data_IF_080623572443
#
_entry.id   IF_080623572443
#
_cell.length_a   1.000
_cell.length_b   1.000
_cell.length_c   1.000
_cell.angle_alpha   90.00
_cell.angle_beta   90.00
_cell.angle_gamma   90.00
#
_symmetry.space_group_name_H-M   'P 1'
#
loop_
_entity.id
_entity.type
_entity.pdbx_description
1 polymer ?
#
# COMPACT_ATOMS: atom_id res chain seq x y z
N UNK A 1 5.67 -20.25 -6.85
CA UNK A 1 5.70 -19.16 -5.29
C UNK A 1 4.68 -18.14 -5.29
N UNK A 2 4.02 -18.18 -4.45
CA UNK A 2 3.06 -17.00 -4.05
C UNK A 2 3.52 -16.18 -3.12
N UNK A 3 3.48 -14.62 -3.34
CA UNK A 3 3.60 -13.47 -2.09
C UNK A 3 2.66 -12.84 -1.67
N UNK A 4 2.42 -12.76 -0.76
CA UNK A 4 1.15 -11.90 -0.42
C UNK A 4 1.44 -10.55 0.97
N UNK A 5 2.55 -10.26 0.78
CA UNK A 5 3.33 -9.69 1.70
C UNK A 5 4.25 -9.70 1.83
N UNK A 6 5.36 -8.20 1.51
CA UNK A 6 6.52 -8.00 1.04
C UNK A 6 6.53 -6.61 1.55
N UNK A 7 8.13 -6.50 2.63
CA UNK A 7 8.46 -5.45 3.19
C UNK A 7 9.29 -4.77 2.30
N UNK A 8 9.66 -3.76 1.84
CA UNK A 8 10.06 -2.86 0.95
C UNK A 8 10.35 -0.92 1.19
N UNK A 9 11.72 -0.95 0.71
CA UNK A 9 12.20 0.24 1.30
C UNK A 9 11.91 1.18 0.23
N UNK A 10 11.01 2.34 -0.08
CA UNK A 10 10.99 3.69 -0.91
C UNK A 10 12.05 4.66 -0.61
N UNK A 11 12.29 5.44 -1.56
CA UNK A 11 13.22 6.55 -1.37
C UNK A 11 12.87 7.27 -2.86
N UNK A 12 12.57 8.45 -2.45
CA UNK A 12 12.16 9.58 -3.50
C UNK A 12 13.89 10.06 -4.20
N UNK A 13 13.77 11.04 -4.96
CA UNK A 13 14.67 11.54 -5.41
C UNK A 13 15.17 12.80 -4.85
N UNK A 14 16.30 13.52 -4.35
CA UNK A 14 16.70 14.40 -3.95
C UNK A 14 16.74 15.62 -4.73
N UNK A 15 16.65 17.20 -4.63
CA UNK A 15 16.21 17.79 -4.99
C UNK A 15 17.64 18.25 -5.86
N UNK A 16 18.18 18.63 -6.91
CA UNK A 16 18.98 19.63 -7.59
C UNK A 16 19.43 20.58 -6.52
N UNK A 17 20.95 20.80 -6.56
CA UNK A 17 21.49 22.25 -6.11
C UNK A 17 21.16 23.26 -6.74
N UNK A 18 20.71 24.55 -6.12
CA UNK A 18 21.12 26.07 -6.84
C UNK A 18 22.40 25.84 -7.28
N UNK A 19 22.57 27.00 -8.38
CA UNK A 19 24.35 27.20 -8.80
C UNK A 19 24.59 28.69 -8.44
N UNK A 20 25.62 28.82 -8.09
CA UNK A 20 26.37 30.35 -7.91
C UNK A 20 26.82 30.98 -9.33
N UNK A 21 26.48 31.18 -10.33
CA UNK A 21 27.23 31.82 -11.11
C UNK A 21 26.78 33.72 -11.60
N UNK A 22 28.14 34.23 -12.39
CA UNK A 22 27.72 35.35 -12.95
C UNK A 22 28.04 35.43 -13.91
N UNK A 23 27.51 36.81 -14.47
CA UNK A 23 27.66 36.85 -16.00
C UNK A 23 28.44 37.60 -16.36
N UNK A 24 29.14 37.13 -17.64
CA UNK A 24 30.45 37.50 -17.92
C UNK A 24 30.55 37.57 -19.54
N UNK A 25 30.22 38.57 -20.10
CA UNK A 25 30.34 39.28 -21.36
C UNK A 25 31.60 40.01 -21.76
N UNK A 26 31.99 40.57 -22.75
CA UNK A 26 32.82 40.86 -23.38
C UNK A 26 33.38 42.09 -22.92
N UNK A 27 31.94 42.87 -23.11
CA UNK A 27 31.94 44.07 -22.52
C UNK A 27 31.39 45.09 -20.95
N UNK A 28 31.22 43.72 -19.95
CA UNK A 28 30.25 43.60 -19.29
C UNK A 28 31.07 42.99 -17.84
N UNK A 29 32.06 43.34 -17.52
CA UNK A 29 33.12 43.08 -16.41
C UNK A 29 32.47 42.91 -15.27
N UNK A 30 30.88 43.25 -14.51
CA UNK A 30 30.50 43.32 -13.38
C UNK A 30 29.40 42.84 -13.31
N UNK A 31 28.97 41.69 -14.74
CA UNK A 31 27.41 40.73 -14.85
C UNK A 31 27.16 40.35 -13.42
N UNK A 32 25.67 40.55 -13.51
CA UNK A 32 24.97 40.40 -12.30
C UNK A 32 24.83 38.73 -12.07
N UNK A 33 23.91 37.90 -10.68
CA UNK A 33 23.92 37.04 -10.80
C UNK A 33 23.22 36.22 -11.66
N UNK A 34 23.66 34.67 -12.69
CA UNK A 34 22.90 34.13 -13.28
C UNK A 34 23.18 32.77 -13.05
N UNK A 35 23.20 32.45 -11.79
CA UNK A 35 22.48 30.72 -11.15
C UNK A 35 21.48 30.75 -11.19
N UNK A 36 21.27 29.44 -11.64
CA UNK A 36 20.17 28.60 -12.07
C UNK A 36 19.63 28.00 -11.22
N UNK A 37 18.43 27.24 -10.53
CA UNK A 37 18.08 26.72 -10.08
C UNK A 37 18.29 25.16 -10.12
N UNK A 38 18.14 24.26 -9.07
CA UNK A 38 18.12 23.03 -9.57
C UNK A 38 16.66 22.54 -9.49
N UNK A 39 16.59 21.10 -10.23
CA UNK A 39 15.35 20.60 -10.86
C UNK A 39 14.51 19.79 -9.41
N UNK A 40 13.49 19.75 -9.19
CA UNK A 40 13.14 18.88 -8.71
C UNK A 40 13.30 17.35 -8.87
N UNK A 41 13.53 16.82 -7.71
CA UNK A 41 13.79 14.90 -7.61
C UNK A 41 12.28 14.08 -8.34
N UNK A 42 12.63 13.17 -8.13
CA UNK A 42 11.59 12.04 -9.12
C UNK A 42 10.54 11.80 -7.68
N UNK A 43 9.49 11.28 -7.97
CA UNK A 43 8.68 10.83 -7.25
C UNK A 43 8.55 9.39 -7.14
N UNK A 44 7.71 8.64 -6.29
CA UNK A 44 7.68 7.02 -6.23
C UNK A 44 6.43 6.89 -6.14
N UNK A 45 5.97 6.27 -7.24
CA UNK A 45 4.05 6.40 -7.33
C UNK A 45 3.85 4.62 -8.19
N UNK A 46 2.95 4.47 -7.04
CA UNK A 46 2.10 3.43 -7.21
C UNK A 46 1.50 3.20 -7.97
N UNK A 47 1.09 2.54 -8.78
CA UNK A 47 -0.14 2.06 -9.75
C UNK A 47 -0.54 0.54 -10.06
N UNK A 48 -2.14 0.45 -9.92
CA UNK A 48 -2.63 -1.33 -10.25
C UNK A 48 -1.94 -1.63 -11.53
N UNK A 49 -1.73 -3.08 -11.46
CA UNK A 49 -1.36 -3.59 -12.99
C UNK A 49 -2.16 -4.68 -13.20
N UNK A 50 -3.66 -4.72 -13.77
CA UNK A 50 -4.43 -5.68 -13.80
C UNK A 50 -4.38 -7.31 -13.80
N UNK A 51 -2.57 -7.37 -14.71
CA UNK A 51 -2.14 -8.58 -15.06
C UNK A 51 -1.54 -9.38 -13.94
N UNK A 52 -0.77 -8.63 -12.92
CA UNK A 52 -0.29 -9.15 -11.58
C UNK A 52 -1.42 -9.62 -10.59
N UNK A 53 -0.96 -10.56 -10.21
CA UNK A 53 -1.99 -11.38 -9.21
C UNK A 53 -0.69 -11.63 -7.94
N UNK A 54 0.44 -11.52 -7.53
CA UNK A 54 1.34 -11.49 -6.42
C UNK A 54 2.31 -10.61 -6.11
N UNK A 55 2.93 -10.13 -5.06
CA UNK A 55 3.93 -10.04 -4.60
C UNK A 55 5.25 -10.09 -4.89
N UNK A 56 5.53 -11.27 -5.71
CA UNK A 56 6.60 -12.06 -5.91
C UNK A 56 7.88 -10.98 -5.81
N UNK A 57 7.56 -10.06 -6.97
CA UNK A 57 8.94 -9.53 -7.47
C UNK A 57 9.81 -8.56 -6.35
N UNK A 58 8.76 -7.98 -4.90
CA UNK A 58 9.03 -7.20 -4.34
C UNK A 58 10.22 -8.33 -3.38
N UNK A 59 9.94 -9.44 -3.14
CA UNK A 59 10.89 -10.36 -2.21
C UNK A 59 12.06 -10.17 -3.09
N UNK A 60 12.48 -9.89 -4.05
CA UNK A 60 13.76 -9.88 -4.51
C UNK A 60 14.53 -8.65 -4.70
N UNK A 61 13.69 -7.62 -5.23
CA UNK A 61 13.34 -6.28 -5.09
C UNK A 61 13.21 -5.58 -4.15
N UNK A 62 13.90 -5.15 -2.95
CA UNK A 62 13.63 -4.29 -1.70
C UNK A 62 13.54 -3.40 -1.43
N UNK A 63 14.39 -2.28 -2.87
CA UNK A 63 14.62 -1.11 -2.31
C UNK A 63 14.25 -0.58 -3.96
N UNK A 64 13.76 0.33 -4.23
CA UNK A 64 13.38 1.11 -4.93
C UNK A 64 13.20 2.80 -5.01
N UNK A 65 14.39 3.56 -5.73
CA UNK A 65 14.88 4.46 -5.54
C UNK A 65 14.70 5.31 -7.07
N UNK A 66 13.60 6.47 -6.70
CA UNK A 66 13.62 7.29 -8.10
C UNK A 66 14.96 8.42 -8.07
N UNK A 67 15.04 9.07 -9.54
CA UNK A 67 16.50 9.74 -9.87
C UNK A 67 16.24 11.06 -8.76
N UNK A 68 17.35 11.22 -8.82
CA UNK A 68 17.62 12.93 -7.93
C UNK A 68 17.32 13.83 -9.25
N UNK A 69 16.96 14.89 -8.88
CA UNK A 69 16.99 16.42 -9.62
C UNK A 69 18.30 16.67 -10.46
N UNK A 70 18.47 17.28 -11.57
CA UNK A 70 20.16 17.94 -11.66
C UNK A 70 19.92 19.22 -11.01
N UNK A 71 21.27 19.07 -10.52
CA UNK A 71 22.08 20.73 -10.67
C UNK A 71 21.57 22.04 -11.19
N UNK A 72 21.36 23.37 -10.62
CA UNK A 72 21.17 24.14 -11.78
C UNK A 72 22.49 24.44 -12.27
N UNK A 73 22.71 25.73 -13.51
CA UNK A 73 23.84 25.88 -14.01
C UNK A 73 23.75 27.37 -14.27
N UNK A 74 24.91 27.74 -14.80
CA UNK A 74 24.76 29.43 -15.13
C UNK A 74 24.13 30.15 -16.26
N UNK A 75 23.92 30.74 -16.46
CA UNK A 75 22.86 31.42 -17.42
C UNK A 75 21.46 31.42 -17.27
N UNK A 76 21.17 31.00 -15.54
CA UNK A 76 20.00 30.88 -15.24
C UNK A 76 19.46 29.38 -15.74
N UNK A 77 20.32 28.71 -16.12
CA UNK A 77 19.75 27.36 -16.67
C UNK A 77 19.09 26.53 -15.58
N UNK A 78 18.05 25.93 -15.38
CA UNK A 78 17.22 25.43 -14.62
C UNK A 78 17.61 23.66 -14.97
N UNK A 79 18.20 23.37 -13.46
CA UNK A 79 18.29 21.39 -13.27
C UNK A 79 17.27 21.03 -14.36
N UNK A 80 17.50 19.80 -14.81
CA UNK A 80 16.25 18.82 -15.37
C UNK A 80 15.78 18.28 -13.92
N UNK A 81 14.57 17.93 -14.28
CA UNK A 81 13.33 17.13 -12.87
C UNK A 81 14.08 15.53 -12.98
N UNK A 82 14.38 15.22 -12.06
CA UNK A 82 14.35 13.80 -11.72
C UNK A 82 13.35 12.69 -12.40
N UNK A 83 13.43 11.80 -13.08
CA UNK A 83 12.31 11.19 -13.44
C UNK A 83 11.71 10.22 -12.09
N UNK A 84 10.33 9.96 -11.97
CA UNK A 84 9.65 9.39 -11.27
C UNK A 84 9.74 7.83 -11.77
N UNK A 85 9.84 7.09 -10.78
CA UNK A 85 9.71 5.79 -10.37
C UNK A 85 7.99 5.17 -10.30
N UNK A 86 7.86 4.48 -11.31
CA UNK A 86 6.27 3.97 -11.51
C UNK A 86 6.91 2.13 -10.88
N UNK A 87 6.07 2.10 -9.42
CA UNK A 87 6.19 0.62 -8.71
C UNK A 87 4.41 0.10 -9.37
N UNK A 88 4.62 -0.77 -10.14
CA UNK A 88 3.60 -1.78 -10.51
C UNK A 88 3.25 -2.75 -9.52
N UNK A 89 1.46 -2.66 -8.80
CA UNK A 89 1.19 -3.91 -7.99
C UNK A 89 0.07 -4.45 -8.56
N UNK A 90 -0.37 -5.47 -8.18
CA UNK A 90 -1.45 -6.25 -8.18
C UNK A 90 -2.16 -5.34 -7.25
N UNK A 91 -3.80 -5.61 -8.09
CA UNK A 91 -4.91 -4.61 -7.97
C UNK A 91 -5.87 -5.42 -6.08
N UNK A 92 -5.72 -4.69 -5.42
CA UNK A 92 -6.49 -4.73 -4.06
C UNK A 92 -5.09 -4.70 -3.12
N UNK A 93 -3.46 -4.42 -3.75
CA UNK A 93 -2.44 -3.97 -3.09
C UNK A 93 -2.76 -2.97 -1.51
N UNK A 94 -2.65 -3.40 -0.37
CA UNK A 94 -2.85 -2.15 0.70
C UNK A 94 -1.36 -2.34 1.19
N UNK A 95 -0.88 -0.65 1.16
CA UNK A 95 0.15 -0.48 1.86
C UNK A 95 -0.09 -0.08 3.03
N UNK A 96 1.09 -0.42 4.02
CA UNK A 96 0.98 0.35 5.42
C UNK A 96 2.81 0.72 5.80
N UNK A 97 2.65 1.56 6.42
CA UNK A 97 3.85 2.17 7.52
C UNK A 97 4.38 0.62 8.06
N UNK A 98 5.78 0.89 7.99
CA UNK A 98 6.37 -0.70 8.44
C UNK A 98 6.83 -0.85 10.05
N UNK A 99 7.09 0.85 10.52
CA UNK A 99 7.52 1.22 12.12
C UNK A 99 5.69 1.15 12.64
N UNK A 100 5.00 1.92 11.96
CA UNK A 100 3.13 2.09 13.15
C UNK A 100 2.07 1.54 12.88
N UNK A 101 2.64 0.17 11.60
CA UNK A 101 1.79 -0.33 11.10
C UNK A 101 0.10 0.35 10.73
N UNK A 102 0.19 1.98 10.11
CA UNK A 102 -0.70 2.81 10.07
C UNK A 102 -1.17 2.37 8.61
N UNK A 103 -2.41 2.21 7.93
CA UNK A 103 -2.55 2.09 6.33
C UNK A 103 -2.68 3.82 5.88
N UNK A 104 -1.26 3.42 5.12
CA UNK A 104 -0.82 4.67 4.14
C UNK A 104 -1.86 4.66 2.52
N UNK A 105 -2.36 3.15 1.95
CA UNK A 105 -2.73 3.73 1.10
C UNK A 105 -3.40 2.08 0.93
N UNK A 106 -4.46 2.48 -0.30
CA UNK A 106 -5.15 0.78 -0.32
C UNK A 106 -5.35 1.47 -2.02
N UNK A 107 -4.93 0.52 -2.94
CA UNK A 107 -4.74 0.21 -4.30
C UNK A 107 -5.35 -0.82 -4.78
N UNK A 108 -6.74 -0.45 -4.50
CA UNK A 108 -7.93 -1.24 -5.11
C UNK A 108 -8.09 -0.76 -6.58
N UNK A 109 -8.37 0.17 -6.52
CA UNK A 109 -9.02 0.76 -7.87
C UNK A 109 -7.88 0.86 -8.95
N UNK A 110 -7.85 0.26 -10.15
CA UNK A 110 -7.37 -0.09 -11.43
C UNK A 110 -6.57 1.64 -12.02
N UNK A 111 -7.29 2.67 -11.53
CA UNK A 111 -7.11 3.83 -12.60
C UNK A 111 -6.34 4.96 -11.67
N UNK A 112 -6.09 4.08 -10.19
CA UNK A 112 -6.04 5.33 -9.32
C UNK A 112 -4.67 5.23 -8.94
N UNK A 113 -3.29 6.39 -9.62
CA UNK A 113 -2.57 6.13 -9.24
C UNK A 113 -1.92 7.09 -7.73
N UNK A 114 -0.96 6.46 -7.00
CA UNK A 114 -0.71 6.92 -5.53
C UNK A 114 0.84 7.35 -5.72
N UNK A 115 0.46 8.43 -5.06
CA UNK A 115 2.04 8.96 -4.52
C UNK A 115 2.56 9.01 -3.29
N UNK A 116 3.51 7.68 -2.87
CA UNK A 116 3.91 6.90 -1.31
C UNK A 116 5.29 7.84 -1.07
N UNK A 117 6.24 8.80 -1.98
CA UNK A 117 7.05 9.57 -1.59
C UNK A 117 7.22 10.61 -2.91
N UNK A 118 7.53 11.70 -2.10
CA UNK A 118 7.43 12.77 -2.94
C UNK A 118 9.07 13.07 -3.07
N UNK A 119 9.62 13.63 -4.55
CA UNK A 119 11.10 14.26 -4.49
C UNK A 119 11.28 15.28 -4.04
N UNK A 120 12.18 15.74 -3.62
CA UNK A 120 12.79 17.29 -2.66
C UNK A 120 12.85 17.80 -3.75
N UNK A 121 12.67 19.41 -3.61
CA UNK A 121 12.68 20.34 -4.14
C UNK A 121 13.60 20.86 -4.15
N UNK A 122 14.12 21.15 -5.86
CA UNK A 122 15.36 22.01 -6.54
C UNK A 122 15.45 23.20 -5.36
N UNK A 123 17.02 23.41 -5.07
CA UNK A 123 17.58 24.68 -4.40
C UNK A 123 17.40 25.74 -5.26
N UNK A 124 17.70 26.65 -4.77
CA UNK A 124 17.41 28.47 -5.14
C UNK A 124 18.68 28.86 -5.75
N UNK A 125 19.07 28.86 -7.33
CA UNK A 125 20.40 29.39 -7.35
C UNK A 125 20.88 31.01 -7.29
N UNK A 126 21.79 31.87 -7.46
CA UNK A 126 21.91 32.50 -6.79
C UNK A 126 21.36 34.24 -7.22
N UNK A 127 20.51 34.06 -8.26
CA UNK A 127 20.14 34.87 -9.14
C UNK A 127 18.80 35.53 -8.15
N UNK A 128 18.16 34.10 -7.41
CA UNK A 128 17.02 34.62 -6.31
C UNK A 128 17.21 35.24 -5.26
N UNK A 129 18.38 35.40 -5.14
CA UNK A 129 18.75 36.73 -3.53
C UNK A 129 19.34 37.46 -3.82
N UNK A 130 19.59 38.10 -5.09
CA UNK A 130 19.44 39.56 -5.56
C UNK A 130 18.87 40.52 -5.07
N UNK A 131 19.33 41.53 -4.32
CA UNK A 131 18.25 42.36 -3.96
C UNK A 131 19.25 43.79 -3.98
N UNK A 132 18.49 45.05 -4.06
CA UNK A 132 18.91 46.56 -4.29
C UNK A 132 20.32 46.72 -3.05
N UNK A 133 20.33 45.99 -2.14
CA UNK A 133 21.29 46.27 -1.61
C UNK A 133 22.60 45.62 -1.55
N UNK A 134 21.95 44.30 -2.16
CA UNK A 134 23.03 43.00 -2.27
C UNK A 134 22.95 42.45 -3.71
N UNK A 135 23.45 42.82 -4.68
CA UNK A 135 23.34 42.88 -6.02
C UNK A 135 24.66 41.58 -6.41
N UNK A 136 25.38 41.30 -5.78
CA UNK A 136 26.08 40.10 -6.11
C UNK A 136 26.28 39.09 -4.98
N UNK A 137 24.91 38.23 -4.89
CA UNK A 137 25.10 37.26 -3.91
C UNK A 137 25.99 35.98 -4.11
N UNK A 138 26.87 35.75 -3.13
CA UNK A 138 27.61 34.28 -3.83
C UNK A 138 27.56 32.89 -3.23
N UNK A 139 25.88 33.34 -2.76
CA UNK A 139 25.36 31.50 -2.44
C UNK A 139 24.06 31.58 -2.93
N UNK A 140 23.91 29.70 -2.97
CA UNK A 140 22.99 29.37 -3.22
C UNK A 140 22.09 28.57 -2.22
N UNK A 141 20.36 28.09 -2.74
CA UNK A 141 20.58 26.86 -1.23
C UNK A 141 20.46 25.47 -2.22
N UNK A 142 20.91 24.78 -1.16
CA UNK A 142 20.84 23.03 -1.45
C UNK A 142 19.70 22.61 -2.48
N UNK A 143 19.31 21.58 -2.80
CA UNK A 143 18.01 21.14 -3.09
C UNK A 143 17.86 20.29 -1.75
N UNK A 144 16.45 20.11 -1.48
CA UNK A 144 16.02 18.92 -0.54
C UNK A 144 15.98 17.88 -1.10
N UNK A 145 16.45 17.14 0.70
CA UNK A 145 15.76 15.76 0.61
C UNK A 145 14.66 15.25 -0.09
N UNK A 146 14.21 13.72 -0.66
CA UNK A 146 13.44 13.09 -0.24
C UNK A 146 13.09 12.76 0.77
N UNK A 147 11.72 11.96 0.43
CA UNK A 147 11.37 11.14 1.39
C UNK A 147 11.66 9.95 1.03
N UNK A 148 12.03 9.08 2.23
CA UNK A 148 12.42 7.88 2.78
C UNK A 148 11.68 7.40 3.73
N UNK A 149 10.65 5.99 2.90
CA UNK A 149 9.78 5.28 3.84
C UNK A 149 10.12 3.65 3.98
N UNK A 150 10.40 2.91 4.90
CA UNK A 150 9.84 1.37 4.59
C UNK A 150 8.43 1.12 5.03
N UNK A 151 7.67 0.64 3.89
CA UNK A 151 6.40 -0.19 3.95
C UNK A 151 6.27 -1.07 3.73
N UNK A 152 5.24 -1.84 4.27
CA UNK A 152 4.80 -3.43 4.04
C UNK A 152 3.47 -3.04 2.85
N UNK A 153 3.93 -4.07 1.92
CA UNK A 153 2.62 -4.19 0.71
C UNK A 153 2.13 -5.69 1.30
N UNK A 154 0.79 -5.41 1.57
CA UNK A 154 -0.22 -6.78 1.76
C UNK A 154 -1.01 -6.85 0.69
N UNK A 155 -1.57 -8.56 0.39
CA UNK A 155 -2.56 -8.27 -0.59
C UNK A 155 -3.91 -8.21 0.30
N UNK A 156 -5.25 -7.98 -0.20
CA UNK A 156 -6.43 -7.69 0.34
C UNK A 156 -7.11 -9.18 0.05
N UNK A 157 -7.10 -8.93 -1.44
CA UNK A 157 -7.84 -9.97 -1.70
C UNK A 157 -7.10 -11.12 -2.41
N UNK A 158 -7.38 -12.17 -1.98
CA UNK A 158 -7.06 -13.64 -2.39
C UNK A 158 -8.24 -14.23 -3.22
N UNK A 159 -9.13 -14.27 -3.30
CA UNK A 159 -9.76 -14.50 -4.33
C UNK A 159 -11.44 -13.84 -4.31
N UNK A 160 -12.27 -13.43 -5.35
CA UNK A 160 -13.91 -13.22 -5.21
C UNK A 160 -14.83 -13.95 -5.10
N UNK A 161 -14.30 -15.33 -5.09
CA UNK A 161 -15.60 -16.60 -4.92
C UNK A 161 -14.67 -17.42 -3.90
N UNK A 162 -15.15 -17.79 -2.56
CA UNK A 162 -14.63 -19.05 -2.01
C UNK A 162 -15.27 -20.08 -1.95
N UNK A 163 -14.81 -21.45 -2.46
CA UNK A 163 -15.41 -22.47 -2.14
C UNK A 163 -15.77 -23.29 -0.71
N UNK A 164 -16.39 -23.48 -0.34
CA UNK A 164 -16.73 -23.76 1.19
C UNK A 164 -17.38 -25.06 1.31
N UNK A 165 -17.54 -26.15 2.44
CA UNK A 165 -18.32 -27.32 2.64
C UNK A 165 -17.16 -28.51 2.84
N UNK A 166 -17.45 -29.44 3.38
CA UNK A 166 -17.11 -30.62 3.39
C UNK A 166 -15.90 -31.39 3.20
N UNK A 167 -14.87 -31.98 3.76
CA UNK A 167 -14.03 -33.04 2.75
C UNK A 167 -14.72 -33.68 1.92
N UNK A 168 -14.24 -34.06 0.60
CA UNK A 168 -14.20 -35.08 -0.08
C UNK A 168 -15.44 -34.46 -0.72
N UNK A 169 -16.43 -33.35 -0.91
CA UNK A 169 -17.33 -32.89 -1.53
C UNK A 169 -17.00 -32.34 -2.75
N UNK A 170 -15.81 -32.54 -3.42
CA UNK A 170 -15.54 -32.63 -4.72
C UNK A 170 -15.19 -31.18 -5.16
N UNK A 171 -14.71 -30.08 -4.12
CA UNK A 171 -14.52 -28.75 -3.81
C UNK A 171 -13.20 -28.60 -5.09
N UNK A 172 -11.75 -29.65 -4.81
CA UNK A 172 -10.61 -29.41 -5.24
C UNK A 172 -10.83 -29.26 -6.55
N UNK A 173 -12.17 -30.86 -6.55
CA UNK A 173 -12.20 -30.77 -8.46
C UNK A 173 -13.20 -30.25 -9.11
N UNK A 174 -14.20 -29.51 -8.45
CA UNK A 174 -15.00 -28.12 -8.63
C UNK A 174 -13.92 -27.00 -9.59
N UNK A 175 -12.84 -27.08 -8.35
CA UNK A 175 -11.94 -25.80 -8.65
C UNK A 175 -10.97 -26.61 -10.06
N UNK A 176 -10.62 -27.35 -9.86
CA UNK A 176 -10.04 -27.99 -11.44
C UNK A 176 -10.29 -28.02 -12.80
N UNK A 177 -11.79 -27.99 -12.38
CA UNK A 177 -12.05 -28.12 -13.98
C UNK A 177 -12.59 -26.91 -14.43
N UNK A 178 -12.74 -25.97 -13.66
CA UNK A 178 -13.42 -24.36 -14.47
C UNK A 178 -12.18 -23.69 -14.07
N UNK A 179 -10.60 -23.80 -14.19
CA UNK A 179 -9.79 -23.09 -14.50
C UNK A 179 -8.90 -23.71 -15.76
N UNK A 180 -8.56 -22.71 -16.45
CA UNK A 180 -7.33 -23.26 -17.78
C UNK A 180 -6.21 -23.27 -17.32
N UNK A 181 -5.33 -22.76 -16.20
CA UNK A 181 -4.14 -23.78 -15.41
C UNK A 181 -4.77 -24.26 -14.42
N UNK A 182 -3.28 -24.76 -14.69
CA UNK A 182 -3.03 -25.90 -12.96
C UNK A 182 -3.36 -24.80 -11.96
N UNK A 183 -4.13 -25.25 -10.69
CA UNK A 183 -4.91 -24.57 -9.70
C UNK A 183 -2.97 -24.35 -8.86
N UNK A 184 -2.63 -22.83 -8.61
CA UNK A 184 -1.54 -22.61 -8.01
C UNK A 184 -1.56 -22.32 -6.55
N UNK A 185 -1.23 -23.59 -6.03
CA UNK A 185 -1.16 -23.96 -4.72
C UNK A 185 -0.66 -22.22 -3.93
N UNK A 186 -0.98 -21.63 -3.40
CA UNK A 186 -0.42 -20.72 -2.30
C UNK A 186 0.00 -20.89 -1.09
N UNK A 187 1.65 -20.83 -0.94
CA UNK A 187 2.23 -21.10 0.29
C UNK A 187 2.30 -19.99 0.98
N UNK A 188 1.42 -20.06 1.99
CA UNK A 188 1.55 -18.53 3.08
C UNK A 188 2.21 -20.02 4.28
N UNK A 189 3.04 -18.76 4.76
CA UNK A 189 4.16 -19.34 5.76
C UNK A 189 3.32 -19.43 7.10
N UNK A 190 2.42 -18.48 7.05
CA UNK A 190 1.52 -18.55 8.61
C UNK A 190 -0.03 -19.57 8.54
N UNK A 191 -0.01 -19.92 7.31
CA UNK A 191 -0.91 -21.59 6.96
C UNK A 191 -0.42 -22.90 7.42
N UNK A 192 -1.12 -23.61 8.00
CA UNK A 192 -1.18 -24.75 8.23
C UNK A 192 -1.55 -25.91 6.84
N UNK A 193 -2.26 -25.09 6.11
CA UNK A 193 -3.40 -25.39 5.01
C UNK A 193 -3.14 -24.32 3.86
N UNK A 194 -2.57 -24.55 2.91
CA UNK A 194 -2.57 -23.76 1.70
C UNK A 194 -3.78 -24.10 0.91
N UNK A 195 -4.51 -22.59 0.54
CA UNK A 195 -5.40 -22.57 -0.38
C UNK A 195 -4.96 -23.03 -1.47
N UNK A 196 -5.98 -23.65 -2.89
CA UNK A 196 -5.49 -23.19 -3.91
C UNK A 196 -6.73 -22.49 -4.66
N UNK A 197 -5.80 -21.91 -5.11
CA UNK A 197 -6.36 -20.58 -6.48
C UNK A 197 -6.80 -21.15 -7.39
N UNK A 198 -7.41 -20.35 -8.39
CA UNK A 198 -7.83 -20.79 -9.75
C UNK A 198 -8.49 -19.58 -10.48
N UNK A 199 -8.00 -18.95 -11.63
CA UNK A 199 -9.17 -18.18 -12.20
C UNK A 199 -9.95 -18.87 -13.52
N UNK A 200 -10.84 -18.12 -13.12
CA UNK A 200 -12.18 -18.97 -13.90
C UNK A 200 -12.82 -17.95 -14.88
N UNK A 201 -12.46 -18.54 -16.29
CA UNK A 201 -12.43 -17.31 -17.35
C UNK A 201 -13.95 -18.02 -18.50
N UNK A 202 -14.48 -17.03 -18.34
CA UNK A 202 -15.69 -17.35 -19.10
C UNK A 202 -15.92 -16.84 -20.23
N UNK A 203 -15.09 -16.10 -20.87
CA UNK A 203 -14.59 -15.19 -22.45
C UNK A 203 -15.25 -14.32 -22.19
N UNK A 204 -15.09 -13.43 -23.21
CA UNK A 204 -15.75 -11.83 -23.29
C UNK A 204 -15.36 -10.73 -22.28
N UNK A 205 -13.48 -10.94 -21.88
CA UNK A 205 -13.08 -10.27 -20.54
C UNK A 205 -13.91 -10.77 -19.31
N UNK A 206 -14.36 -11.34 -19.24
CA UNK A 206 -15.25 -11.87 -17.73
C UNK A 206 -14.77 -13.20 -17.30
N UNK A 207 -13.74 -12.82 -15.89
CA UNK A 207 -12.87 -13.65 -15.22
C UNK A 207 -13.27 -13.44 -13.84
N UNK A 208 -13.06 -14.08 -12.83
CA UNK A 208 -13.02 -14.15 -11.42
C UNK A 208 -11.84 -15.17 -10.96
N UNK A 209 -11.59 -15.25 -9.75
CA UNK A 209 -10.51 -15.38 -8.87
C UNK A 209 -11.37 -16.64 -7.76
N UNK A 210 -11.27 -17.80 -7.73
CA UNK A 210 -12.16 -18.95 -7.49
C UNK A 210 -10.92 -19.35 -6.59
N UNK A 211 -11.43 -19.42 -5.10
CA UNK A 211 -10.40 -20.07 -4.38
C UNK A 211 -10.77 -21.67 -3.60
N UNK A 212 -10.44 -22.45 -3.00
CA UNK A 212 -10.77 -23.73 -2.58
C UNK A 212 -10.18 -23.48 -0.87
N UNK A 213 -11.21 -23.40 -0.24
CA UNK A 213 -11.00 -23.35 1.41
C UNK A 213 -10.73 -24.25 2.33
N UNK A 214 -9.99 -24.91 2.57
CA UNK A 214 -9.48 -26.36 2.82
C UNK A 214 -9.87 -26.20 4.14
N UNK A 215 -10.29 -26.80 5.43
CA UNK A 215 -10.51 -27.12 6.75
C UNK A 215 -11.44 -25.90 7.80
N UNK A 216 -12.83 -25.82 6.65
CA UNK A 216 -13.57 -25.22 7.97
C UNK A 216 -14.06 -26.46 8.77
N UNK A 217 -13.68 -27.61 8.18
CA UNK A 217 -14.32 -28.61 9.55
C UNK A 217 -13.42 -29.14 10.81
N UNK A 218 -13.80 -29.26 11.62
CA UNK A 218 -13.53 -30.34 13.16
C UNK A 218 -12.22 -29.16 13.83
N UNK A 219 -12.96 -28.33 14.36
CA UNK A 219 -12.05 -27.95 15.91
C UNK A 219 -11.54 -26.30 15.77
N UNK A 220 -12.22 -25.91 14.36
CA UNK A 220 -11.65 -24.56 14.25
C UNK A 220 -11.96 -23.37 15.37
N UNK A 221 -13.40 -23.46 16.15
CA UNK A 221 -13.54 -23.03 17.30
C UNK A 221 -13.08 -23.84 18.32
N UNK A 222 -12.10 -24.66 19.00
CA UNK A 222 -11.60 -25.17 19.60
C UNK A 222 -10.46 -24.84 20.25
N UNK A 223 -9.77 -23.91 19.58
CA UNK A 223 -8.59 -23.12 19.68
C UNK A 223 -7.44 -24.00 19.35
N UNK A 224 -7.18 -25.00 18.69
CA UNK A 224 -6.18 -25.95 18.50
C UNK A 224 -5.62 -25.71 17.33
N UNK A 225 -5.09 -23.90 16.51
CA UNK A 225 -3.79 -23.99 15.71
C UNK A 225 -3.97 -23.78 14.44
N UNK A 226 -5.22 -23.57 13.98
CA UNK A 226 -5.77 -23.01 12.70
C UNK A 226 -6.47 -21.85 12.19
N UNK A 227 -6.71 -21.19 13.96
CA UNK A 227 -7.74 -19.97 13.58
C UNK A 227 -7.11 -18.71 12.78
N UNK A 228 -6.97 -18.26 13.43
CA UNK A 228 -6.96 -16.49 12.93
C UNK A 228 -6.36 -16.23 12.03
N UNK A 229 -5.20 -17.28 11.29
CA UNK A 229 -4.84 -16.69 9.96
C UNK A 229 -5.80 -17.10 8.86
N UNK A 230 -5.54 -18.19 8.66
CA UNK A 230 -7.02 -18.78 7.97
C UNK A 230 -8.23 -18.42 7.18
N UNK A 231 -8.66 -17.78 8.49
CA UNK A 231 -10.15 -17.17 8.24
C UNK A 231 -9.78 -15.58 7.72
N UNK A 232 -8.95 -14.84 8.33
CA UNK A 232 -8.90 -13.75 7.39
C UNK A 232 -8.70 -14.18 5.44
N UNK A 233 -8.63 -15.06 5.26
CA UNK A 233 -8.90 -14.68 4.03
C UNK A 233 -10.05 -15.40 3.08
N UNK A 234 -11.09 -15.88 3.95
CA UNK A 234 -12.44 -15.93 4.11
C UNK A 234 -13.32 -14.55 4.07
N UNK A 235 -12.53 -13.82 5.08
CA UNK A 235 -13.15 -12.72 4.87
C UNK A 235 -12.98 -11.69 3.96
N UNK A 236 -11.73 -11.99 2.77
CA UNK A 236 -11.63 -11.73 2.02
C UNK A 236 -12.63 -11.95 0.44
N UNK A 237 -12.73 -12.96 0.72
CA UNK A 237 -14.11 -13.77 -0.37
C UNK A 237 -15.52 -12.71 -0.61
N UNK A 238 -16.16 -12.46 -1.88
CA UNK A 238 -17.07 -11.60 -1.77
C UNK A 238 -18.60 -12.36 -2.23
N UNK A 239 -18.84 -13.48 -2.32
CA UNK A 239 -19.19 -14.83 -2.30
C UNK A 239 -18.57 -15.90 -2.24
N UNK A 240 -19.81 -17.00 -1.27
CA UNK A 240 -19.28 -18.10 -1.23
C UNK A 240 -20.53 -19.09 -2.39
N UNK A 241 -19.45 -20.23 -2.59
CA UNK A 241 -20.17 -21.54 -2.86
C UNK A 241 -20.17 -22.53 -2.18
N UNK A 242 -20.96 -22.72 -1.83
CA UNK A 242 -21.33 -23.92 -0.41
C UNK A 242 -21.52 -25.06 -1.47
N UNK A 243 -20.36 -26.33 -1.73
CA UNK A 243 -20.36 -27.15 -2.37
C UNK A 243 -20.85 -28.52 -1.31
N UNK A 244 -22.30 -29.07 -1.75
CA UNK A 244 -22.92 -30.19 -0.79
C UNK A 244 -22.70 -31.37 -1.87
N UNK A 245 -21.91 -32.70 -0.72
CA UNK A 245 -22.24 -33.85 -2.17
C UNK A 245 -23.72 -34.37 -1.84
N UNK A 246 -24.06 -34.77 -2.47
CA UNK A 246 -25.77 -35.57 -2.78
C UNK A 246 -25.80 -36.79 -3.31
N UNK A 247 -24.59 -37.14 -3.28
CA UNK A 247 -24.16 -38.93 -4.00
C UNK A 247 -25.15 -39.84 -2.55
N UNK A 248 -24.69 -39.49 -1.15
CA UNK A 248 -25.32 -40.54 -0.49
C UNK A 248 -24.29 -41.64 0.03
N UNK A 249 -23.24 -41.46 -0.74
CA UNK A 249 -22.13 -42.28 -0.52
C UNK A 249 -21.14 -42.23 0.47
N UNK A 250 -20.98 -41.41 1.44
CA UNK A 250 -20.56 -41.30 2.63
C UNK A 250 -21.27 -41.36 3.70
N UNK A 251 -22.96 -41.92 3.92
CA UNK A 251 -23.72 -41.78 4.37
C UNK A 251 -23.89 -40.72 5.20
N UNK A 252 -23.99 -39.78 4.65
CA UNK A 252 -23.62 -38.03 5.35
C UNK A 252 -25.40 -37.65 4.68
N UNK A 253 -25.92 -36.42 5.70
CA UNK A 253 -27.44 -36.51 5.02
C UNK A 253 -27.03 -34.74 4.75
N UNK A 254 -26.90 -34.40 3.49
CA UNK A 254 -27.13 -33.22 3.13
C UNK A 254 -27.40 -31.85 3.74
N UNK A 255 -28.62 -32.10 4.03
CA UNK A 255 -29.38 -31.28 5.11
C UNK A 255 -28.62 -30.44 6.39
N UNK A 256 -27.84 -31.72 6.89
CA UNK A 256 -27.09 -31.38 8.12
C UNK A 256 -25.65 -31.14 7.73
N UNK A 257 -25.35 -31.36 6.61
CA UNK A 257 -23.91 -30.94 6.49
C UNK A 257 -24.10 -29.18 6.07
N UNK A 258 -25.04 -28.85 5.56
CA UNK A 258 -25.34 -27.78 4.85
C UNK A 258 -25.45 -26.69 6.31
N UNK A 259 -26.60 -27.43 6.89
CA UNK A 259 -26.56 -26.52 8.64
C UNK A 259 -25.36 -26.44 9.35
N UNK A 260 -24.60 -27.43 9.21
CA UNK A 260 -23.32 -27.60 10.21
C UNK A 260 -22.84 -26.62 9.74
N UNK A 261 -21.97 -26.56 8.16
CA UNK A 261 -21.17 -25.25 7.89
C UNK A 261 -21.76 -24.09 8.36
N UNK A 262 -22.69 -23.82 7.81
CA UNK A 262 -23.64 -22.47 8.13
C UNK A 262 -23.30 -21.74 9.51
N UNK A 263 -23.66 -22.79 10.52
CA UNK A 263 -23.29 -22.36 11.73
C UNK A 263 -21.77 -22.43 12.10
N UNK A 264 -20.87 -22.90 11.47
CA UNK A 264 -19.16 -22.78 12.05
C UNK A 264 -18.69 -21.65 10.89
N UNK A 265 -19.16 -21.35 10.05
CA UNK A 265 -19.48 -20.06 9.20
C UNK A 265 -20.10 -19.02 10.27
N UNK A 266 -20.90 -19.06 11.19
CA UNK A 266 -21.93 -17.59 11.56
C UNK A 266 -20.76 -17.58 13.23
N UNK A 267 -20.10 -18.96 13.67
CA UNK A 267 -19.50 -18.60 15.02
C UNK A 267 -18.37 -18.25 14.68
N UNK A 268 -18.25 -17.90 13.55
CA UNK A 268 -16.95 -17.76 13.06
C UNK A 268 -16.52 -15.61 13.00
N UNK A 269 -17.38 -14.91 12.00
CA UNK A 269 -17.85 -13.87 11.60
C UNK A 269 -18.88 -13.73 11.30
N UNK A 270 -19.94 -13.08 11.89
CA UNK A 270 -21.38 -12.45 11.94
C UNK A 270 -21.25 -11.29 10.64
N UNK A 271 -20.34 -10.91 9.79
CA UNK A 271 -19.91 -10.69 8.52
C UNK A 271 -19.98 -11.89 7.01
N UNK A 272 -19.65 -13.08 7.32
CA UNK A 272 -19.48 -14.07 7.02
C UNK A 272 -20.86 -14.73 6.53
N UNK A 273 -21.47 -14.82 7.89
CA UNK A 273 -23.11 -15.48 7.70
C UNK A 273 -24.11 -14.61 6.86
N UNK A 274 -23.63 -12.97 6.28
CA UNK A 274 -24.18 -12.17 5.42
C UNK A 274 -24.05 -12.31 4.47
N UNK A 275 -22.68 -13.00 3.84
CA UNK A 275 -22.63 -12.99 2.39
C UNK A 275 -23.20 -13.95 1.68
N UNK A 276 -23.52 -13.33 0.19
CA UNK A 276 -24.34 -14.11 -0.54
C UNK A 276 -23.77 -15.84 -0.61
N UNK A 277 -24.55 -16.39 -0.62
CA UNK A 277 -23.69 -18.13 -0.44
C UNK A 277 -25.24 -18.35 -2.29
N UNK A 278 -24.18 -19.17 -2.81
CA UNK A 278 -25.07 -20.20 -4.11
C UNK A 278 -24.44 -21.57 -3.55
N UNK A 279 -25.56 -22.23 -3.45
CA UNK A 279 -25.21 -23.73 -2.90
C UNK A 279 -24.69 -24.86 -4.59
N UNK A 280 -23.92 -25.47 -4.34
CA UNK A 280 -23.82 -26.25 -5.32
C UNK A 280 -24.22 -27.92 -4.95
N UNK A 281 -25.38 -28.53 -5.44
CA UNK A 281 -25.37 -29.87 -5.14
C UNK A 281 -24.55 -30.99 -6.22
N UNK A 282 -23.24 -31.44 -5.31
CA UNK A 282 -22.21 -31.81 -6.24
C UNK A 282 -22.43 -33.17 -6.24
N UNK A 283 -21.94 -34.56 -6.91
CA UNK A 283 -22.12 -35.98 -7.46
C UNK A 283 -23.64 -36.42 -7.70
N UNK A 284 -23.96 -35.57 -8.52
CA UNK A 284 -25.35 -35.60 -8.98
C UNK A 284 -25.38 -36.67 -10.14
N UNK A 285 -24.46 -37.28 -10.48
CA UNK A 285 -24.46 -38.46 -11.96
C UNK A 285 -24.24 -40.06 -11.05
N UNK A 286 -24.18 -40.02 -8.87
CA UNK A 286 -23.80 -40.88 -8.64
C UNK A 286 -24.76 -41.34 -7.40
N UNK A 287 -25.73 -40.60 -7.92
CA UNK A 287 -26.86 -40.28 -6.53
C UNK A 287 -27.27 -41.83 -6.08
N UNK A 288 -27.39 -42.05 -5.07
CA UNK A 288 -27.29 -43.36 -4.45
C UNK A 288 -28.89 -43.45 -3.68
N UNK A 289 -29.65 -41.95 -2.91
CA UNK A 289 -30.76 -42.07 -1.95
C UNK A 289 -31.04 -40.93 -3.02
N UNK A 290 -32.34 -40.84 -3.50
CA UNK A 290 -33.25 -40.36 -4.31
C UNK A 290 -33.90 -39.47 -3.27
N UNK A 291 -34.66 -40.23 -1.94
CA UNK A 291 -35.71 -39.78 -1.00
C UNK A 291 -34.79 -38.83 -0.26
N UNK A 292 -33.11 -38.42 0.11
CA UNK A 292 -32.78 -38.07 0.93
C UNK A 292 -31.94 -36.75 -0.40
N UNK A 293 -32.26 -36.81 -1.66
CA UNK A 293 -32.33 -35.72 -2.46
C UNK A 293 -33.02 -34.56 -2.88
N UNK A 294 -34.19 -35.41 -3.30
CA UNK A 294 -34.90 -34.98 -3.24
C UNK A 294 -36.02 -34.14 -1.93
N UNK A 295 -35.57 -34.74 -0.47
CA UNK A 295 -35.42 -33.66 0.61
C UNK A 295 -34.63 -32.73 0.72
N UNK A 296 -33.46 -32.57 0.40
CA UNK A 296 -32.44 -31.60 0.44
C UNK A 296 -33.12 -30.48 -0.63
N UNK A 297 -33.12 -30.68 -1.76
CA UNK A 297 -33.94 -29.96 -2.51
C UNK A 297 -35.04 -29.00 -2.28
N UNK A 298 -36.27 -29.77 -1.80
CA UNK A 298 -37.45 -29.14 -0.73
C UNK A 298 -36.76 -28.55 -0.13
N UNK A 299 -36.34 -28.71 1.00
CA UNK A 299 -35.52 -27.94 2.08
C UNK A 299 -34.97 -26.67 1.58
N UNK A 300 -34.34 -27.05 0.33
CA UNK A 300 -33.35 -25.64 -0.14
C UNK A 300 -34.57 -24.62 -0.72
N UNK A 301 -35.45 -25.11 -1.25
CA UNK A 301 -36.36 -23.60 -1.75
C UNK A 301 -37.35 -23.56 -0.61
N UNK A 302 -37.76 -24.25 0.33
CA UNK A 302 -38.54 -23.56 1.39
C UNK A 302 -37.28 -23.04 2.16
N UNK A 303 -36.48 -22.16 2.13
CA UNK A 303 -35.35 -21.67 2.90
C UNK A 303 -34.99 -20.27 1.72
N UNK A 304 -35.95 -20.68 0.66
CA UNK A 304 -35.50 -19.55 -0.33
C UNK A 304 -33.84 -19.95 -0.88
N UNK A 305 -33.36 -20.80 -1.55
CA UNK A 305 -32.20 -20.79 -1.89
C UNK A 305 -31.94 -21.61 -2.59
N UNK A 306 -31.33 -21.02 -3.79
CA UNK A 306 -31.49 -21.90 -5.07
C UNK A 306 -29.77 -22.54 -5.15
N UNK A 307 -30.51 -23.87 -5.65
CA UNK A 307 -29.68 -25.05 -5.84
C UNK A 307 -29.20 -25.09 -7.52
N UNK A 308 -27.73 -25.41 -7.39
CA UNK A 308 -27.43 -25.51 -8.68
C UNK A 308 -26.80 -27.00 -8.63
N UNK A 309 -27.36 -28.14 -9.50
CA UNK A 309 -27.10 -29.49 -9.56
C UNK A 309 -25.67 -29.56 -10.30
N UNK A 310 -25.14 -29.70 -9.71
CA UNK A 310 -23.76 -30.48 -10.71
C UNK A 310 -22.84 -31.56 -10.47
N UNK A 311 -22.14 -31.77 -11.68
CA UNK A 311 -21.51 -33.28 -11.13
C UNK A 311 -19.72 -32.44 -11.45
N UNK A 312 -19.17 -32.13 -10.99
CA UNK A 312 -17.52 -32.06 -10.87
C UNK A 312 -16.82 -32.53 -12.07
N UNK A 313 -17.13 -33.79 -11.64
CA UNK A 313 -16.19 -35.05 -12.79
C UNK A 313 -16.79 -34.83 -13.85
N UNK A 314 -17.95 -35.00 -14.39
CA UNK A 314 -18.47 -35.06 -15.28
C UNK A 314 -18.68 -33.38 -16.17
N UNK A 315 -18.41 -32.40 -15.19
CA UNK A 315 -18.67 -31.18 -15.27
C UNK A 315 -20.22 -30.92 -16.58
N UNK A 316 -21.12 -31.48 -15.89
CA UNK A 316 -22.22 -30.62 -15.81
C UNK A 316 -22.83 -30.04 -14.96
N UNK A 317 -23.51 -28.78 -15.65
CA UNK A 317 -23.71 -27.99 -14.90
C UNK A 317 -23.12 -27.05 -14.30
N UNK A 318 -21.80 -26.88 -14.26
CA UNK A 318 -20.77 -26.28 -13.93
C UNK A 318 -20.74 -24.72 -14.86
N UNK A 319 -20.73 -24.83 -16.12
CA UNK A 319 -21.36 -23.52 -16.65
C UNK A 319 -22.10 -22.66 -16.48
N UNK A 320 -23.03 -23.34 -15.94
CA UNK A 320 -24.24 -22.40 -15.25
C UNK A 320 -24.03 -22.26 -13.90
N UNK A 321 -23.43 -23.21 -12.97
CA UNK A 321 -22.84 -22.38 -11.58
C UNK A 321 -22.08 -21.15 -11.79
N UNK A 322 -21.23 -21.12 -12.57
CA UNK A 322 -20.37 -20.24 -13.15
C UNK A 322 -20.35 -18.55 -13.29
N UNK A 323 -21.26 -19.11 -14.15
CA UNK A 323 -22.22 -17.54 -14.84
C UNK A 323 -22.90 -17.21 -14.33
N UNK A 324 -23.92 -17.68 -13.37
CA UNK A 324 -24.65 -16.89 -12.16
C UNK A 324 -23.45 -16.52 -11.07
N UNK A 325 -22.50 -17.31 -10.47
CA UNK A 325 -21.50 -16.92 -9.57
C UNK A 325 -21.08 -15.17 -10.36
N UNK A 326 -20.89 -15.17 -11.59
CA UNK A 326 -20.24 -13.83 -11.86
C UNK A 326 -21.25 -13.07 -12.10
N UNK A 327 -22.69 -13.46 -12.74
CA UNK A 327 -23.41 -12.41 -12.63
C UNK A 327 -24.01 -11.91 -10.98
N UNK A 328 -24.02 -12.83 -9.61
CA UNK A 328 -24.40 -12.46 -8.81
C UNK A 328 -23.03 -11.35 -7.85
N UNK A 329 -21.62 -11.59 -8.47
CA UNK A 329 -20.45 -11.00 -8.33
C UNK A 329 -20.93 -9.34 -8.38
N UNK A 330 -20.93 -9.20 -9.75
CA UNK A 330 -21.34 -7.82 -10.28
C UNK A 330 -22.45 -7.30 -10.01
N UNK A 331 -23.33 -7.92 -9.28
CA UNK A 331 -24.55 -6.91 -8.40
C UNK A 331 -24.08 -6.79 -7.30
N UNK A 332 -22.61 -7.35 -6.81
CA UNK A 332 -22.41 -6.57 -5.45
C UNK A 332 -21.21 -5.25 -5.69
N UNK A 333 -21.25 -4.23 -4.75
CA UNK A 333 -20.33 -3.29 -4.71
C UNK A 333 -19.06 -3.72 -4.83
N UNK A 334 -18.55 -2.84 -5.19
CA UNK A 334 -16.79 -2.83 -5.60
C UNK A 334 -16.43 -2.90 -3.80
N UNK A 335 -15.34 -3.84 -3.74
CA UNK A 335 -14.65 -4.26 -2.48
C UNK A 335 -14.25 -2.44 -1.94
N UNK A 336 -14.85 -2.38 -0.37
CA UNK A 336 -14.57 -1.94 0.15
C UNK A 336 -13.19 -1.15 0.02
N UNK A 337 -12.87 0.17 -0.22
CA UNK A 337 -11.96 0.95 -0.54
C UNK A 337 -12.03 1.51 1.44
N UNK A 338 -10.32 1.21 1.70
CA UNK A 338 -9.63 1.58 2.94
C UNK A 338 -9.79 2.77 3.22
N UNK A 339 -10.25 3.58 4.01
CA UNK A 339 -9.53 5.33 3.86
C UNK A 339 -8.24 5.47 4.32
N UNK A 340 -7.09 5.72 3.96
CA UNK A 340 -5.95 6.10 4.56
C UNK A 340 -6.15 6.61 6.00
N UNK A 341 -5.66 5.89 7.01
CA UNK A 341 -5.33 6.13 8.06
C UNK A 341 -4.10 7.33 8.78
N UNK A 342 -3.19 7.83 7.54
CA UNK A 342 -2.52 8.64 6.94
C UNK A 342 -2.09 9.35 5.77
N UNK A 343 -2.44 10.48 6.06
CA UNK A 343 -2.24 11.37 5.00
C UNK A 343 -1.02 11.99 4.54
N UNK A 344 -0.95 11.34 3.00
CA UNK A 344 0.51 11.48 2.81
C UNK A 344 0.73 13.09 2.31
N UNK A 345 -0.67 13.36 1.49
CA UNK A 345 -0.52 15.03 0.73
C UNK A 345 -0.76 15.61 1.75
N UNK A 346 -1.08 15.56 3.13
CA UNK A 346 -0.92 16.69 4.16
C UNK A 346 0.61 17.02 3.70
N UNK A 347 1.09 17.92 3.21
CA UNK A 347 1.88 19.05 3.49
C UNK A 347 1.82 19.03 4.64
N UNK A 348 2.07 19.63 5.43
CA UNK A 348 2.65 20.07 6.74
C UNK A 348 2.44 21.81 6.13
N UNK A 349 1.23 21.96 6.04
CA UNK A 349 1.40 23.16 5.54
C UNK A 349 1.83 24.28 7.25
N UNK A 350 2.81 24.29 6.99
CA UNK A 350 3.76 25.69 8.45
C UNK A 350 2.22 26.38 8.37
N UNK A 351 1.32 26.32 9.08
CA UNK A 351 0.42 27.28 9.58
C UNK A 351 1.09 28.45 9.85
N UNK A 352 1.00 29.98 9.59
CA UNK A 352 1.82 30.78 9.85
C UNK A 352 1.98 30.93 11.70
N UNK A 353 0.87 30.33 12.15
CA UNK A 353 0.56 29.97 13.37
C UNK A 353 1.58 28.92 14.61
N UNK A 354 2.02 28.10 14.05
CA UNK A 354 2.59 27.51 14.29
C UNK A 354 4.61 27.86 13.97
N UNK A 355 4.48 27.70 15.23
CA UNK A 355 6.37 28.21 15.43
C UNK A 355 7.24 27.27 14.19
N UNK A 356 6.87 25.77 14.06
CA UNK A 356 7.38 25.14 13.36
C UNK A 356 8.40 24.70 13.70
N UNK A 357 9.17 24.92 14.80
CA UNK A 357 10.55 23.57 15.90
C UNK A 357 9.69 24.09 17.41
N UNK A 358 10.45 23.08 17.99
CA UNK A 358 10.28 22.76 19.07
C UNK A 358 11.93 23.36 19.75
N UNK A 359 12.15 23.22 20.95
CA UNK A 359 13.17 23.31 21.77
C UNK A 359 13.35 23.17 22.89
N UNK A 360 13.91 21.74 23.00
CA UNK A 360 14.00 20.96 23.93
C UNK A 360 15.81 21.29 25.15
N UNK A 361 15.73 20.91 26.11
CA UNK A 361 16.67 20.86 26.66
C UNK A 361 17.57 19.39 27.00
N UNK A 362 18.31 19.06 26.75
CA UNK A 362 18.48 17.39 26.69
C UNK A 362 20.22 17.82 26.90
N UNK A 363 21.19 16.92 28.19
CA UNK A 363 22.09 16.68 28.39
C UNK A 363 23.62 17.69 28.56
N UNK A 364 22.84 18.71 29.24
CA UNK A 364 23.87 20.01 28.93
C UNK A 364 23.57 20.80 26.97
N UNK A 365 23.16 20.85 26.47
CA UNK A 365 22.62 20.96 25.13
C UNK A 365 21.24 21.41 25.04
N UNK A 366 21.00 22.49 24.11
CA UNK A 366 20.08 23.02 23.75
C UNK A 366 19.39 21.95 22.07
N UNK A 367 18.82 21.15 22.10
CA UNK A 367 17.89 20.51 20.96
C UNK A 367 16.92 21.56 20.48
N UNK A 368 16.94 21.54 19.13
CA UNK A 368 16.08 22.26 18.20
C UNK A 368 15.47 21.38 16.98
N UNK A 369 14.19 20.84 17.05
CA UNK A 369 13.77 19.84 16.24
C UNK A 369 12.44 20.63 15.56
N UNK A 370 12.13 19.90 14.42
CA UNK A 370 10.79 20.34 13.99
C UNK A 370 11.04 20.55 12.07
N UNK A 371 9.95 20.25 11.27
CA UNK A 371 9.56 20.77 9.99
C UNK A 371 10.04 21.85 9.54
N UNK A 372 10.29 23.21 10.20
CA UNK A 372 10.80 24.00 9.71
C UNK A 372 12.30 24.45 9.88
N UNK A 373 12.97 23.76 10.89
CA UNK A 373 14.29 23.68 10.98
C UNK A 373 15.13 22.57 10.17
N UNK A 374 14.72 21.83 10.05
CA UNK A 374 15.03 20.60 9.51
C UNK A 374 15.16 20.87 7.53
N UNK A 375 14.14 21.73 7.45
CA UNK A 375 13.82 22.56 6.00
C UNK A 375 14.69 23.79 5.74
N UNK A 376 14.71 24.53 7.04
CA UNK A 376 15.95 25.26 6.07
C UNK A 376 17.31 25.07 6.31
N UNK A 377 17.76 24.00 7.93
CA UNK A 377 19.20 23.31 8.30
C UNK A 377 19.10 22.77 6.56
N UNK A 378 18.93 21.99 6.15
CA UNK A 378 18.74 21.20 4.88
C UNK A 378 18.92 21.67 3.74
N UNK A 379 18.91 22.85 3.56
CA UNK A 379 18.66 23.70 1.84
C UNK A 379 20.12 24.61 2.54
N UNK A 380 20.96 25.29 3.18
CA UNK A 380 21.56 25.42 3.71
C UNK A 380 23.74 24.54 3.17
N UNK A 381 24.23 25.73 2.97
CA UNK A 381 25.54 25.07 2.82
C UNK A 381 26.83 25.68 4.20
N UNK A 382 26.89 24.75 5.25
CA UNK A 382 27.29 25.54 6.06
C UNK A 382 28.51 25.52 6.01
N UNK A 383 29.27 25.14 4.88
CA UNK A 383 30.54 25.38 4.44
C UNK A 383 30.90 26.97 4.00
N UNK A 384 29.62 27.51 3.66
CA UNK A 384 29.70 29.10 3.17
C UNK A 384 29.34 30.19 4.23
N UNK A 385 30.11 30.67 4.33
CA UNK A 385 30.04 32.00 5.06
C UNK A 385 28.66 32.66 4.81
N UNK A 386 28.18 33.24 3.66
CA UNK A 386 27.42 33.72 3.70
C UNK A 386 25.86 32.86 3.41
N UNK A 387 25.69 31.60 3.05
CA UNK A 387 24.75 30.80 3.44
C UNK A 387 24.54 30.85 5.10
N UNK A 388 25.94 30.99 6.11
CA UNK A 388 25.46 31.16 7.65
C UNK A 388 24.91 32.18 7.73
N UNK A 389 25.63 33.06 6.89
CA UNK A 389 24.58 34.69 7.90
C UNK A 389 23.38 34.43 7.56
N UNK A 390 22.65 33.85 6.17
CA UNK A 390 21.01 33.42 5.82
C UNK A 390 20.37 32.37 6.59
N UNK A 391 20.98 31.54 7.01
CA UNK A 391 20.83 30.38 8.33
C UNK A 391 20.39 31.41 9.23
N UNK A 392 21.20 31.74 10.19
CA UNK A 392 21.75 33.02 11.31
C UNK A 392 20.11 34.00 11.20
N UNK A 393 20.06 34.94 9.79
CA UNK A 393 19.10 35.63 9.89
C UNK A 393 17.38 35.26 9.83
N UNK A 394 17.36 33.58 9.08
CA UNK A 394 16.13 33.20 9.16
C UNK A 394 16.21 32.48 10.91
N UNK A 395 16.90 32.65 11.55
CA UNK A 395 16.62 31.77 13.52
C UNK A 395 16.31 33.04 13.94
N UNK A 396 16.94 34.31 13.74
CA UNK A 396 17.07 35.32 14.06
C UNK A 396 14.88 35.94 13.90
N UNK A 397 14.44 35.51 12.41
CA UNK A 397 13.59 36.43 12.04
C UNK A 397 12.27 35.81 12.41
N UNK A 398 12.33 34.57 12.82
CA UNK A 398 11.55 33.58 12.86
C UNK A 398 11.32 33.63 14.73
N UNK A 399 12.08 34.06 15.30
CA UNK A 399 12.17 34.59 16.79
C UNK A 399 12.72 33.00 17.58
N UNK A 400 13.68 32.03 17.04
CA UNK A 400 14.68 30.93 17.57
C UNK A 400 15.26 31.65 18.72
N UNK A 401 16.55 32.64 18.18
CA UNK A 401 17.18 33.10 18.99
C UNK A 401 16.95 33.54 20.39
N UNK A 402 15.15 34.70 20.36
CA UNK A 402 14.61 34.99 21.51
C UNK A 402 14.42 33.78 22.19
N UNK A 403 13.79 32.93 21.85
CA UNK A 403 13.29 31.65 22.61
C UNK A 403 14.46 31.14 23.43
N UNK A 404 15.71 30.88 22.74
CA UNK A 404 16.77 30.26 23.18
C UNK A 404 17.13 31.10 24.34
N UNK A 405 17.00 32.85 24.60
CA UNK A 405 17.69 33.52 25.44
C UNK A 405 16.74 33.26 26.23
N UNK A 406 15.03 33.52 26.09
CA UNK A 406 14.00 32.49 27.16
C UNK A 406 14.44 31.83 28.51
N UNK A 407 14.41 30.96 27.12
CA UNK A 407 14.83 29.69 28.27
C UNK A 407 16.62 29.90 29.05
N UNK A 408 16.89 30.82 28.91
CA UNK A 408 18.08 30.56 29.99
C UNK A 408 19.38 30.57 29.22
N UNK A 409 19.75 30.59 28.15
CA UNK A 409 21.11 30.41 27.14
C UNK A 409 22.04 30.95 27.66
N UNK A 410 23.09 30.94 27.58
CA UNK A 410 24.48 31.02 28.07
C UNK A 410 25.42 31.11 26.98
N UNK A 411 26.33 32.11 26.74
CA UNK A 411 27.21 32.09 25.60
C UNK A 411 28.53 30.88 26.14
N UNK A 412 28.89 29.85 25.47
CA UNK A 412 29.22 28.91 25.00
C UNK A 412 28.68 28.10 24.67
N UNK A 413 27.02 27.64 25.42
CA UNK A 413 26.62 26.73 25.15
C UNK A 413 26.16 26.03 23.97
N UNK A 414 26.27 24.96 23.90
CA UNK A 414 25.81 23.89 22.86
C UNK A 414 24.46 24.01 22.33
N UNK A 415 24.20 24.42 21.21
CA UNK A 415 22.63 24.45 20.16
C UNK A 415 22.99 22.99 19.37
N UNK A 416 22.43 21.97 18.97
CA UNK A 416 21.58 21.15 18.76
C UNK A 416 20.83 21.22 17.27
N UNK A 417 21.06 21.23 15.73
CA UNK A 417 20.20 21.36 14.84
C UNK A 417 20.21 19.86 14.13
N UNK A 418 19.19 19.18 14.49
CA UNK A 418 19.39 17.45 13.87
C UNK A 418 21.22 17.09 13.61
N UNK A 419 21.84 17.01 12.77
CA UNK A 419 22.98 16.14 13.08
C UNK A 419 24.29 17.45 13.22
N UNK A 420 23.84 19.08 13.37
CA UNK A 420 24.93 19.96 13.75
C UNK A 420 24.45 20.41 14.92
N UNK A 421 25.94 20.65 15.39
CA UNK A 421 26.43 21.46 16.88
C UNK A 421 27.05 22.90 16.21
N UNK A 422 26.39 23.55 16.80
CA UNK A 422 26.66 24.91 16.79
C UNK A 422 26.64 25.44 18.50
N UNK A 423 28.10 26.45 18.61
CA UNK A 423 28.75 26.95 19.84
C UNK A 423 27.66 28.06 19.90
N UNK A 424 26.99 29.06 21.15
CA UNK A 424 25.76 29.51 20.94
C UNK A 424 26.72 31.06 21.35
N UNK A 425 26.72 32.11 20.54
CA UNK A 425 27.70 33.49 20.76
C UNK A 425 26.55 34.94 20.57
N UNK A 426 26.51 35.64 21.77
CA UNK A 426 25.79 36.62 21.69
C UNK A 426 25.69 37.79 20.24
#
# INVERSE_FOLDING_TARGET
MFADRAKIIIKSGKGGDGHVSFRREKYVPNGGPDGGDGGKGGNVIFKVELGMTTLMDFRYKRKYVAQNGMDGSGKRQKGKKGEDIIIKVPQGTIVRDAESNRLIADLSDPDKEVVLARGGNGGWGNAHFATAIRQTPNFAKNGQTGDEREIVLELKLLADVGLVGFPNVGKSTLLSMTTKADPKIANYHFTTLEPNLGVVDLGDHRSFVLADIPGIIEGASEGIGLGHAFLRHIERTRILIHVVDVSGIEGRNPIEDFDIINLELSKYDLELESRPQIVAANKTDIIQDMDAYNAFLEEMKNRGIEVFEISAATNKGVAELMNKTYEELSKLPPIAIFEPEMDINEEEYITDDEKGYEIKRENEKYVISGSWIEAVGGSVNFSDQESLQYFQRALLKRGVIEDLINMGIKEGEIVQIGDLEFEFVF
#
